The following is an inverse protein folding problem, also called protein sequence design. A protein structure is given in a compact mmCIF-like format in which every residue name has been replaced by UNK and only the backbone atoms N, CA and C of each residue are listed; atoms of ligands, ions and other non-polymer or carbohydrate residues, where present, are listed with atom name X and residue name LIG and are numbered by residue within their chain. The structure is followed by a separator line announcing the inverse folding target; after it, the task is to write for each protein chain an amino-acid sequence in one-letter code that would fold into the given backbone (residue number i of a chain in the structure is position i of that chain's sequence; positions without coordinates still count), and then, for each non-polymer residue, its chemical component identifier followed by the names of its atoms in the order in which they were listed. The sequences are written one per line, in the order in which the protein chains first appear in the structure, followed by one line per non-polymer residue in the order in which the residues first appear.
data_IF_672215734011
#
_entry.id   IF_672215734011
#
_cell.length_a   1.000
_cell.length_b   1.000
_cell.length_c   1.000
_cell.angle_alpha   90.00
_cell.angle_beta   90.00
_cell.angle_gamma   90.00
#
_symmetry.space_group_name_H-M   'P 1'
#
loop_
_entity.id
_entity.type
_entity.pdbx_description
1 polymer ?
#
# COMPACT_ATOMS: atom_id res chain seq x y z
N UNK A 1 38.68 31.54 8.98
CA UNK A 1 38.78 30.16 8.02
C UNK A 1 38.19 28.68 8.44
N UNK A 2 38.32 28.21 9.52
CA UNK A 2 38.11 26.75 10.30
C UNK A 2 36.41 26.95 10.04
N UNK A 3 35.86 28.27 11.21
CA UNK A 3 34.69 27.93 11.55
C UNK A 3 33.74 28.10 10.21
N UNK A 4 33.63 28.65 9.37
CA UNK A 4 33.13 29.05 7.83
C UNK A 4 32.92 27.12 7.57
N UNK A 5 34.11 26.27 7.35
CA UNK A 5 33.98 25.18 6.76
C UNK A 5 33.62 23.97 7.47
N UNK A 6 33.50 24.40 9.38
CA UNK A 6 32.02 24.09 10.10
C UNK A 6 31.20 23.90 9.68
N UNK A 7 30.59 25.21 9.71
CA UNK A 7 29.14 25.66 9.32
C UNK A 7 28.95 25.05 8.05
N UNK A 8 29.61 25.23 6.79
CA UNK A 8 29.43 24.67 5.47
C UNK A 8 29.43 23.43 5.61
N UNK A 9 30.14 22.29 6.58
CA UNK A 9 29.89 21.33 6.79
C UNK A 9 28.89 20.33 7.23
N UNK A 10 28.48 21.52 8.27
CA UNK A 10 27.02 21.33 9.22
C UNK A 10 25.75 21.62 7.91
N UNK A 11 25.79 22.64 7.15
CA UNK A 11 24.65 22.88 6.27
C UNK A 11 24.64 21.45 5.27
N UNK A 12 25.68 21.41 4.61
CA UNK A 12 25.80 20.24 3.63
C UNK A 12 24.80 18.66 4.74
N UNK A 13 25.25 18.67 5.74
CA UNK A 13 24.93 17.68 6.53
C UNK A 13 22.97 17.78 6.45
N UNK A 14 22.66 18.65 6.77
CA UNK A 14 21.33 18.73 6.74
C UNK A 14 20.58 18.94 5.34
N UNK A 15 21.19 19.71 5.24
CA UNK A 15 20.34 19.54 3.84
C UNK A 15 20.47 17.74 3.31
N UNK A 16 21.50 17.09 2.95
CA UNK A 16 21.65 15.89 2.58
C UNK A 16 20.60 14.82 3.08
N UNK A 17 20.39 14.88 4.84
CA UNK A 17 19.30 14.14 5.33
C UNK A 17 18.27 14.97 4.93
N UNK A 18 17.45 16.19 4.18
CA UNK A 18 16.26 16.14 4.43
C UNK A 18 16.19 15.82 2.33
N UNK A 19 16.99 16.12 2.07
CA UNK A 19 16.71 15.74 0.45
C UNK A 19 16.81 13.94 0.78
N UNK A 20 17.51 13.22 1.10
CA UNK A 20 17.21 12.02 1.51
C UNK A 20 15.57 11.45 2.36
N UNK A 21 15.31 12.50 3.19
CA UNK A 21 13.84 12.39 3.68
C UNK A 21 12.60 12.16 2.76
N UNK A 22 13.19 13.18 1.34
CA UNK A 22 12.33 13.82 0.39
C UNK A 22 12.14 12.66 -0.53
N UNK A 23 13.27 12.50 -0.69
CA UNK A 23 13.62 11.04 -1.78
C UNK A 23 12.35 10.09 -1.27
N UNK A 24 12.98 9.49 0.12
CA UNK A 24 12.34 8.39 0.94
C UNK A 24 10.68 8.62 1.08
N UNK A 25 10.11 10.03 1.25
CA UNK A 25 8.85 10.30 1.09
C UNK A 25 7.93 10.25 -0.69
N UNK A 26 8.72 10.07 -1.11
CA UNK A 26 8.54 10.47 -2.27
C UNK A 26 8.00 9.15 -2.98
N UNK A 27 8.86 7.97 -2.97
CA UNK A 27 8.79 6.55 -3.15
C UNK A 27 8.26 5.55 -2.66
N UNK A 28 8.08 6.49 -1.38
CA UNK A 28 7.41 5.46 0.31
C UNK A 28 6.42 6.59 0.99
N UNK A 29 5.29 6.07 0.96
CA UNK A 29 4.21 6.89 1.77
C UNK A 29 4.65 6.42 3.31
N UNK A 30 3.46 6.81 3.79
CA UNK A 30 4.17 7.45 5.18
C UNK A 30 4.24 6.06 6.05
N UNK A 31 4.01 5.78 5.70
CA UNK A 31 4.77 3.85 6.23
C UNK A 31 5.35 3.16 5.70
N UNK A 32 6.12 3.56 4.70
CA UNK A 32 7.36 2.54 3.82
C UNK A 32 6.58 1.79 3.13
N UNK A 33 5.54 1.73 3.10
CA UNK A 33 4.78 0.83 1.99
C UNK A 33 4.59 1.88 0.65
N UNK A 34 5.31 1.75 -0.15
CA UNK A 34 5.11 2.24 -1.89
C UNK A 34 3.71 1.57 -3.01
N UNK A 35 3.07 0.78 -2.44
CA UNK A 35 2.01 0.25 -3.16
C UNK A 35 1.32 -0.83 -2.33
N UNK A 36 -0.34 -1.18 -2.31
CA UNK A 36 -0.98 -1.98 -2.04
C UNK A 36 -1.88 -2.23 -3.37
N UNK A 37 -2.23 -3.54 -3.32
CA UNK A 37 -3.28 -4.40 -4.13
C UNK A 37 -3.78 -5.48 -3.62
N UNK A 38 -4.99 -5.44 -3.94
CA UNK A 38 -5.84 -6.50 -3.62
C UNK A 38 -6.52 -7.23 -4.91
N UNK A 39 -6.26 -8.49 -4.92
CA UNK A 39 -6.73 -9.20 -6.71
C UNK A 39 -7.57 -10.19 -5.92
N UNK A 40 -9.07 -10.16 -6.69
CA UNK A 40 -10.13 -11.34 -6.03
C UNK A 40 -10.27 -11.99 -7.40
N UNK A 41 -9.81 -13.84 -7.00
CA UNK A 41 -10.18 -14.85 -7.58
C UNK A 41 -11.10 -15.38 -7.76
N UNK A 42 -11.57 -15.72 -9.27
CA UNK A 42 -12.89 -16.71 -9.23
C UNK A 42 -13.09 -17.97 -8.61
N UNK A 43 -12.42 -18.32 -7.99
CA UNK A 43 -12.16 -19.43 -7.13
C UNK A 43 -12.95 -19.22 -5.40
N UNK A 44 -12.80 -17.73 -5.42
CA UNK A 44 -13.33 -17.16 -3.82
C UNK A 44 -12.44 -17.33 -3.01
N UNK A 45 -11.44 -17.25 -3.80
CA UNK A 45 -9.88 -17.10 -3.19
C UNK A 45 -9.04 -15.47 -3.33
N UNK A 46 -8.02 -14.73 -2.39
CA UNK A 46 -7.78 -13.41 -2.81
C UNK A 46 -6.35 -13.97 -2.24
N UNK A 47 -5.75 -11.96 -2.76
CA UNK A 47 -4.44 -12.00 -2.71
C UNK A 47 -4.27 -10.81 -2.31
N UNK A 48 -3.92 -10.16 -1.14
CA UNK A 48 -2.83 -8.33 -0.78
C UNK A 48 -1.71 -8.89 -0.88
N UNK A 49 -1.64 -7.47 -2.01
CA UNK A 49 -0.35 -7.49 -2.20
C UNK A 49 0.55 -6.28 -1.54
N UNK A 50 1.60 -5.93 -0.65
CA UNK A 50 2.09 -4.52 -0.42
C UNK A 50 3.08 -4.53 -0.65
N UNK A 51 4.02 -3.41 -1.37
CA UNK A 51 5.26 -3.06 -1.59
C UNK A 51 6.00 -2.32 -0.89
N UNK A 52 7.28 -2.57 0.03
CA UNK A 52 7.79 -1.76 0.77
C UNK A 52 9.01 -1.23 0.06
N UNK A 53 9.43 0.27 0.64
CA UNK A 53 10.40 0.52 0.00
C UNK A 53 11.85 0.09 0.49
N UNK A 54 11.92 -0.35 1.52
CA UNK A 54 12.90 -1.49 1.99
C UNK A 54 12.87 -2.57 1.93
N UNK A 55 11.52 -3.31 2.29
CA UNK A 55 11.20 -4.76 2.72
C UNK A 55 10.82 -5.21 1.01
N UNK A 56 11.67 -6.31 0.67
CA UNK A 56 10.93 -7.16 -0.53
C UNK A 56 9.29 -7.32 -0.13
N UNK A 57 8.56 -7.35 -1.17
CA UNK A 57 7.38 -7.05 -1.02
C UNK A 57 6.36 -7.96 -0.56
N UNK A 58 5.38 -8.10 0.79
CA UNK A 58 4.71 -9.18 1.20
C UNK A 58 3.56 -9.45 0.26
N UNK A 59 2.74 -10.70 0.85
CA UNK A 59 1.47 -11.17 0.42
C UNK A 59 0.73 -12.18 1.27
N UNK A 60 -0.81 -11.34 1.16
CA UNK A 60 -1.42 -11.95 2.08
C UNK A 60 -2.68 -12.92 1.16
N UNK A 61 -2.98 -14.07 1.49
CA UNK A 61 -3.86 -14.45 1.20
C UNK A 61 -5.10 -14.98 2.20
N UNK A 62 -6.53 -15.58 1.80
CA UNK A 62 -7.42 -15.78 1.93
C UNK A 62 -8.69 -16.27 1.43
N UNK A 63 -9.79 -15.90 1.48
CA UNK A 63 -11.20 -16.10 1.15
C UNK A 63 -11.41 -14.75 1.03
N UNK A 64 -12.64 -14.62 -0.12
CA UNK A 64 -13.70 -13.33 0.08
C UNK A 64 -15.18 -14.08 -0.52
N UNK A 65 -15.94 -13.19 -0.05
CA UNK A 65 -17.05 -13.04 -0.19
C UNK A 65 -18.08 -12.07 -0.51
N UNK A 66 -18.82 -11.91 -1.53
CA UNK A 66 -19.88 -10.37 -2.20
C UNK A 66 -21.00 -10.69 -1.32
N UNK A 67 -21.27 -9.86 -0.38
CA UNK A 67 -22.67 -9.74 0.26
C UNK A 67 -23.42 -8.32 -0.47
N UNK A 68 -24.49 -8.44 -0.97
CA UNK A 68 -24.58 -7.09 -1.66
C UNK A 68 -23.71 -6.29 -2.11
N UNK A 69 -23.96 -5.09 -1.50
CA UNK A 69 -22.87 -3.90 -1.64
C UNK A 69 -21.54 -4.28 -0.61
N UNK A 70 -21.20 -5.17 -0.16
CA UNK A 70 -19.85 -5.21 0.88
C UNK A 70 -19.15 -6.35 0.10
N UNK A 71 -17.91 -5.95 -0.19
CA UNK A 71 -17.09 -6.85 -0.27
C UNK A 71 -16.52 -7.62 1.56
N UNK A 72 -16.13 -8.75 1.89
CA UNK A 72 -15.62 -9.73 3.02
C UNK A 72 -14.59 -10.38 3.00
N UNK A 73 -13.58 -9.64 3.31
CA UNK A 73 -12.18 -10.78 3.27
C UNK A 73 -12.18 -11.62 4.42
N UNK A 74 -11.52 -12.33 4.47
CA UNK A 74 -10.97 -13.26 5.44
C UNK A 74 -9.83 -14.09 5.42
N UNK A 75 -8.48 -12.90 5.63
CA UNK A 75 -7.18 -13.20 5.30
C UNK A 75 -6.97 -14.62 6.56
N UNK A 76 -6.40 -15.50 5.88
CA UNK A 76 -5.23 -16.68 6.67
C UNK A 76 -4.41 -16.20 7.97
N UNK A 77 -4.13 -14.90 7.77
CA UNK A 77 -3.27 -14.18 9.28
C UNK A 77 -3.99 -12.72 9.13
N UNK A 78 -3.79 -12.46 10.57
CA UNK A 78 -4.05 -11.21 10.84
C UNK A 78 -3.42 -9.97 10.26
N UNK A 79 -3.70 -8.64 9.72
CA UNK A 79 -2.44 -7.69 9.67
C UNK A 79 -3.84 -6.28 9.63
N UNK A 80 -2.97 -5.67 10.14
CA UNK A 80 -3.39 -4.26 10.30
C UNK A 80 -3.84 -2.98 9.37
N UNK A 81 -3.59 -3.54 7.99
CA UNK A 81 -3.28 -3.20 6.87
C UNK A 81 -4.50 -3.14 5.86
N UNK A 82 -5.11 -4.40 6.58
CA UNK A 82 -5.97 -5.07 5.50
C UNK A 82 -7.28 -5.09 6.12
N UNK A 83 -8.15 -4.23 6.44
CA UNK A 83 -9.57 -4.48 6.82
C UNK A 83 -10.36 -5.60 6.02
N UNK A 84 -11.18 -6.15 6.73
CA UNK A 84 -12.10 -7.47 6.58
C UNK A 84 -13.19 -7.05 6.22
N UNK A 85 -13.74 -5.71 5.65
CA UNK A 85 -14.87 -5.30 5.00
C UNK A 85 -15.05 -4.10 4.48
N UNK A 86 -15.15 -4.14 2.99
CA UNK A 86 -15.28 -2.90 1.89
C UNK A 86 -16.54 -2.74 1.71
N UNK A 87 -16.86 -1.39 1.30
CA UNK A 87 -17.91 -1.08 0.47
C UNK A 87 -17.74 -0.38 -0.35
N UNK A 88 -18.60 -0.91 -1.90
CA UNK A 88 -18.47 -0.60 -3.34
C UNK A 88 -18.91 0.67 -3.52
N UNK A 89 -18.63 1.90 -3.54
CA UNK A 89 -19.01 2.89 -3.89
C UNK A 89 -18.42 3.18 -5.49
N UNK A 90 -18.94 3.07 -6.43
CA UNK A 90 -18.61 3.09 -7.41
C UNK A 90 -17.62 2.40 -7.96
N UNK A 91 -16.55 2.92 -8.48
CA UNK A 91 -15.29 2.02 -8.78
C UNK A 91 -14.56 1.85 -8.10
N UNK A 92 -14.91 2.22 -6.63
CA UNK A 92 -13.82 2.02 -5.48
C UNK A 92 -14.14 1.30 -4.35
N UNK A 93 -13.52 0.19 -3.73
CA UNK A 93 -13.90 -0.44 -2.07
C UNK A 93 -12.96 0.49 -1.10
N UNK A 94 -14.03 0.73 -0.29
CA UNK A 94 -13.90 1.95 0.86
C UNK A 94 -13.75 0.71 2.25
N UNK A 95 -12.35 1.02 2.71
CA UNK A 95 -12.80 0.57 3.79
C UNK A 95 -13.92 0.69 5.02
N UNK A 96 -14.72 -0.23 6.19
CA UNK A 96 -15.19 0.28 6.62
C UNK A 96 -14.93 0.38 8.50
N UNK A 97 -14.06 -0.63 8.90
CA UNK A 97 -13.83 -0.62 9.69
C UNK A 97 -12.12 0.39 10.55
N UNK A 98 -11.29 -0.19 9.41
CA UNK A 98 -10.27 0.95 9.86
C UNK A 98 -9.88 2.09 8.66
N UNK A 99 -9.74 3.33 9.12
CA UNK A 99 -9.30 4.37 7.88
C UNK A 99 -8.19 4.15 7.60
N UNK A 100 -8.54 4.15 6.06
CA UNK A 100 -7.43 3.81 5.38
C UNK A 100 -7.83 4.25 3.74
N UNK A 101 -6.71 4.05 3.07
CA UNK A 101 -6.68 4.55 1.34
C UNK A 101 -7.89 3.47 0.56
N UNK A 102 -8.71 3.77 0.10
CA UNK A 102 -9.63 3.31 -0.90
C UNK A 102 -8.66 2.39 -2.13
N UNK A 103 -8.85 1.19 -1.94
CA UNK A 103 -8.90 0.52 -3.42
C UNK A 103 -9.54 1.00 -4.78
N UNK A 104 -9.57 1.41 -5.88
CA UNK A 104 -9.20 2.09 -6.99
C UNK A 104 -9.89 0.25 -7.89
N UNK A 105 -10.59 0.02 -8.10
CA UNK A 105 -11.25 -1.59 -8.82
C UNK A 105 -10.90 -1.20 -10.49
N UNK A 106 -9.23 -2.28 -10.80
CA UNK A 106 -9.17 -1.89 -12.07
C UNK A 106 -10.33 -2.95 -12.38
N UNK A 107 -10.84 -2.90 -13.96
CA UNK A 107 -11.79 -3.77 -14.67
C UNK A 107 -11.10 -4.85 -14.86
N UNK A 108 -11.51 -6.03 -15.06
CA UNK A 108 -11.44 -7.99 -15.15
C UNK A 108 -10.09 -7.58 -16.36
N UNK A 109 -9.08 -7.94 -15.90
CA UNK A 109 -8.21 -8.91 -16.71
C UNK A 109 -8.80 -9.74 -17.54
N UNK A 110 -8.73 -9.15 -18.28
CA UNK A 110 -9.37 -10.31 -19.63
C UNK A 110 -7.96 -11.09 -19.76
N UNK A 111 -8.20 -12.56 -19.79
CA UNK A 111 -7.22 -13.60 -20.16
C UNK A 111 -7.12 -13.21 -21.73
N UNK A 112 -6.61 -12.26 -22.26
CA UNK A 112 -6.09 -12.33 -23.91
C UNK A 112 -4.81 -13.76 -23.70
N UNK A 113 -5.42 -14.79 -24.04
CA UNK A 113 -4.42 -15.91 -24.37
C UNK A 113 -5.30 -15.80 -25.68
N UNK A 114 -4.73 -15.22 -26.79
CA UNK A 114 -5.24 -16.29 -27.98
C UNK A 114 -4.07 -16.68 -28.57
#
# INVERSE_FOLDING_TARGET
MFIIAILSGVLLFFANERQQEKILNSYCSEFGFGAKSITLFKDGTFRFSYYGCSQSGGYLDGNWVLRANFLEVYPNIKDDFLDSKYKKVDNKLVPVNIEGEDFILCEDFKTQFY
#
